data_IF_433590268779
#
_entry.id   IF_433590268779
#
_cell.length_a   1.000
_cell.length_b   1.000
_cell.length_c   1.000
_cell.angle_alpha   90.00
_cell.angle_beta   90.00
_cell.angle_gamma   90.00
#
_symmetry.space_group_name_H-M   'P 1'
#
loop_
_entity.id
_entity.type
_entity.pdbx_description
1 polymer ?
#
# COMPACT_ATOMS: atom_id res chain seq x y z
N UNK A 1 24.95 -10.55 3.85
CA UNK A 1 25.09 -10.98 3.25
C UNK A 1 26.01 -12.15 3.06
N UNK A 2 27.18 -12.31 3.80
CA UNK A 2 28.27 -13.17 3.89
C UNK A 2 27.50 -14.51 3.30
N UNK A 3 27.88 -15.24 2.80
CA UNK A 3 27.33 -16.59 2.04
C UNK A 3 25.69 -17.25 1.20
N UNK A 4 25.69 -16.05 0.41
CA UNK A 4 24.64 -16.13 -0.39
C UNK A 4 25.04 -17.03 -1.78
N UNK A 5 25.07 -18.75 -1.79
CA UNK A 5 24.85 -19.29 -2.91
C UNK A 5 24.02 -18.48 -4.10
N UNK A 6 25.07 -18.55 -5.22
CA UNK A 6 24.18 -17.52 -6.55
C UNK A 6 22.96 -18.96 -7.28
N UNK A 7 23.85 -19.95 -6.92
CA UNK A 7 23.46 -20.96 -7.73
C UNK A 7 21.50 -21.56 -6.98
N UNK A 8 21.29 -21.27 -5.34
CA UNK A 8 20.55 -21.46 -4.61
C UNK A 8 19.32 -20.21 -5.01
N UNK A 9 20.11 -18.76 -5.38
CA UNK A 9 18.83 -17.61 -5.64
C UNK A 9 18.01 -18.02 -6.77
N UNK A 10 18.85 -18.48 -7.78
CA UNK A 10 18.26 -18.97 -9.08
C UNK A 10 17.56 -20.77 -9.33
N UNK A 11 17.70 -21.46 -8.30
CA UNK A 11 17.12 -22.85 -8.25
C UNK A 11 16.13 -22.58 -8.53
N UNK A 12 15.19 -23.62 -8.96
CA UNK A 12 13.67 -23.80 -9.36
C UNK A 12 12.79 -23.77 -8.34
N UNK A 13 12.94 -24.30 -7.13
CA UNK A 13 12.67 -23.88 -5.82
C UNK A 13 12.21 -22.48 -5.27
N UNK A 14 13.49 -22.13 -5.25
CA UNK A 14 13.89 -20.56 -4.39
C UNK A 14 12.44 -19.72 -5.25
N UNK A 15 12.87 -19.86 -7.06
CA UNK A 15 12.49 -19.26 -8.06
C UNK A 15 10.41 -19.56 -8.45
N UNK A 16 10.27 -20.59 -7.59
CA UNK A 16 8.69 -20.70 -7.33
C UNK A 16 8.60 -19.97 -6.40
N UNK A 17 9.13 -19.97 -5.08
CA UNK A 17 8.63 -19.44 -3.70
C UNK A 17 8.45 -18.20 -3.80
N UNK A 18 9.76 -17.60 -4.78
CA UNK A 18 9.87 -15.88 -4.97
C UNK A 18 8.73 -15.48 -5.84
N UNK A 19 8.03 -16.11 -7.12
CA UNK A 19 6.90 -15.93 -7.43
C UNK A 19 5.47 -16.08 -6.78
N UNK A 20 5.68 -17.01 -5.54
CA UNK A 20 4.54 -16.80 -4.68
C UNK A 20 4.60 -15.34 -3.97
N UNK A 21 5.53 -15.06 -3.55
CA UNK A 21 5.53 -13.79 -3.13
C UNK A 21 5.41 -12.35 -3.76
N UNK A 22 5.93 -12.34 -5.32
CA UNK A 22 5.47 -11.78 -6.30
C UNK A 22 3.85 -11.34 -6.72
N UNK A 23 3.29 -12.69 -7.29
CA UNK A 23 1.96 -12.82 -7.07
C UNK A 23 0.83 -12.19 -6.18
N UNK A 24 1.16 -12.41 -4.86
CA UNK A 24 0.60 -12.21 -3.48
C UNK A 24 0.65 -10.38 -3.34
N UNK A 25 1.71 -9.85 -3.55
CA UNK A 25 1.99 -8.88 -3.56
C UNK A 25 1.42 -7.83 -4.62
N UNK A 26 1.76 -8.42 -5.50
CA UNK A 26 1.48 -7.63 -6.97
C UNK A 26 0.04 -7.78 -7.16
N UNK A 27 -1.21 -8.37 -7.23
CA UNK A 27 -2.54 -8.18 -7.28
C UNK A 27 -2.60 -6.80 -5.82
N UNK A 28 -2.65 -6.61 -4.95
CA UNK A 28 -2.19 -5.33 -4.29
C UNK A 28 -1.83 -4.18 -4.50
N UNK A 29 -0.51 -4.15 -5.06
CA UNK A 29 0.25 -3.54 -5.23
C UNK A 29 -0.07 -2.33 -6.32
N UNK A 30 -0.58 -3.32 -7.75
CA UNK A 30 -1.42 -2.47 -9.19
C UNK A 30 -2.51 -1.86 -8.66
N UNK A 31 -3.45 -1.99 -7.62
CA UNK A 31 -4.70 -1.24 -7.18
C UNK A 31 -4.20 0.16 -6.69
N UNK A 32 -3.34 0.35 -5.73
CA UNK A 32 -2.48 1.81 -5.70
C UNK A 32 -2.69 2.94 -6.69
N UNK A 33 -1.94 2.36 -7.41
CA UNK A 33 -1.90 3.13 -9.09
C UNK A 33 -2.86 3.33 -9.99
N UNK A 34 -3.36 2.15 -9.96
CA UNK A 34 -4.95 2.56 -11.02
C UNK A 34 -6.34 3.09 -10.15
N UNK A 35 -6.09 3.38 -8.78
CA UNK A 35 -7.29 3.82 -8.27
C UNK A 35 -6.32 5.39 -8.32
N UNK A 36 -4.87 6.07 -7.69
CA UNK A 36 -4.69 6.98 -8.18
C UNK A 36 -4.60 7.61 -9.79
N UNK A 37 -4.32 6.87 -10.59
CA UNK A 37 -4.82 7.54 -12.07
C UNK A 37 -6.09 7.51 -12.39
N UNK A 38 -7.35 7.16 -11.79
CA UNK A 38 -8.62 6.84 -12.03
C UNK A 38 -8.85 8.06 -11.85
N UNK A 39 -8.50 8.65 -10.19
CA UNK A 39 -9.03 9.55 -9.76
C UNK A 39 -8.44 11.03 -10.20
N UNK A 40 -7.67 10.91 -10.78
CA UNK A 40 -6.56 12.12 -10.97
C UNK A 40 -6.92 11.58 -12.78
N UNK A 41 -7.76 11.39 -13.24
CA UNK A 41 -7.85 11.14 -15.06
C UNK A 41 -6.35 11.14 -15.71
N UNK A 42 -5.34 10.44 -15.35
CA UNK A 42 -4.17 10.44 -16.04
C UNK A 42 -4.42 9.55 -17.33
N UNK A 43 -3.38 10.08 -17.97
CA UNK A 43 -3.36 9.32 -19.47
C UNK A 43 -3.03 7.73 -19.14
N UNK A 44 -3.18 7.02 -20.50
CA UNK A 44 -2.79 5.72 -20.54
C UNK A 44 -0.83 5.58 -20.46
N UNK A 45 -0.86 6.66 -21.17
CA UNK A 45 1.06 6.04 -20.77
C UNK A 45 1.56 6.50 -19.22
N UNK A 46 0.75 7.88 -18.52
CA UNK A 46 1.15 7.94 -16.95
C UNK A 46 0.26 6.96 -16.60
N UNK A 47 -0.33 6.07 -16.76
CA UNK A 47 -1.02 5.02 -15.43
C UNK A 47 0.05 3.93 -16.00
N UNK A 48 0.69 3.78 -17.55
CA UNK A 48 1.43 2.74 -17.14
C UNK A 48 2.43 3.28 -16.65
N UNK A 49 3.38 4.12 -17.15
CA UNK A 49 4.42 4.22 -16.73
C UNK A 49 4.32 4.21 -15.19
N UNK A 50 2.91 4.77 -14.33
CA UNK A 50 3.06 4.98 -12.67
C UNK A 50 3.17 3.53 -12.16
N UNK A 51 2.53 2.45 -12.52
CA UNK A 51 2.46 0.92 -12.69
C UNK A 51 3.26 0.69 -12.79
N UNK A 52 4.26 0.64 -13.84
CA UNK A 52 5.75 -0.32 -13.20
C UNK A 52 6.64 0.59 -13.10
N UNK A 53 7.00 2.30 -12.77
CA UNK A 53 7.62 2.29 -11.92
C UNK A 53 7.51 2.38 -10.33
N UNK A 54 6.33 2.23 -10.07
CA UNK A 54 6.13 1.42 -8.66
C UNK A 54 6.56 0.42 -8.27
N UNK A 55 6.66 -1.21 -9.23
CA UNK A 55 6.66 -2.16 -8.99
C UNK A 55 8.69 -2.49 -8.87
N UNK A 56 9.13 -1.58 -9.49
CA UNK A 56 10.51 -0.90 -9.77
C UNK A 56 10.75 -0.53 -8.20
N UNK A 57 10.70 0.54 -7.88
CA UNK A 57 10.79 1.11 -6.67
C UNK A 57 10.43 0.47 -5.31
N UNK A 58 9.30 -0.51 -5.72
CA UNK A 58 8.83 -1.25 -4.46
C UNK A 58 9.79 -2.86 -4.76
N UNK A 59 10.40 -2.61 -5.42
CA UNK A 59 11.68 -4.07 -5.92
C UNK A 59 13.21 -3.19 -4.68
N UNK A 60 13.56 -2.25 -5.20
CA UNK A 60 14.59 -1.49 -4.47
C UNK A 60 13.96 -1.12 -3.06
N UNK A 61 12.51 -0.71 -2.85
CA UNK A 61 12.84 -0.17 -1.40
C UNK A 61 12.53 -1.97 -0.31
N UNK A 62 11.90 -3.28 -1.03
CA UNK A 62 12.69 -4.15 -0.36
C UNK A 62 13.79 -4.44 -0.67
N UNK A 63 14.46 -4.07 -1.27
CA UNK A 63 15.99 -4.62 -1.21
C UNK A 63 16.51 -3.86 -0.27
N UNK A 64 16.05 -2.28 0.29
CA UNK A 64 16.71 -1.58 1.24
C UNK A 64 16.71 -2.34 2.85
N UNK A 65 15.38 -2.29 2.76
CA UNK A 65 14.98 -3.58 3.96
C UNK A 65 15.89 -4.94 4.44
N UNK A 66 15.91 -5.64 3.32
CA UNK A 66 16.26 -7.25 3.60
C UNK A 66 18.40 -6.83 3.71
N UNK A 67 18.72 -5.76 2.74
CA UNK A 67 19.71 -5.51 3.27
C UNK A 67 20.46 -4.95 4.19
N UNK A 68 21.21 -5.55 5.45
CA UNK A 68 21.88 -4.89 6.86
C UNK A 68 22.86 -4.32 6.33
N UNK A 69 22.96 -2.96 6.70
CA UNK A 69 24.07 -2.27 7.01
C UNK A 69 24.31 -1.10 7.65
N UNK A 70 25.00 -0.59 7.84
CA UNK A 70 25.29 0.48 8.96
C UNK A 70 24.25 1.36 8.89
N UNK A 71 23.78 2.33 8.36
CA UNK A 71 22.45 3.30 8.70
C UNK A 71 21.08 2.89 8.05
N UNK A 72 21.06 1.61 7.16
CA UNK A 72 19.99 1.35 5.72
C UNK A 72 19.63 -0.26 6.43
N UNK A 73 18.23 -0.59 6.30
CA UNK A 73 18.24 -2.02 6.07
C UNK A 73 18.51 -3.20 7.80
N UNK A 74 16.92 -3.57 8.10
CA UNK A 74 17.33 -4.40 9.00
C UNK A 74 17.69 -6.04 8.82
N UNK A 75 17.33 -6.32 8.12
CA UNK A 75 18.20 -7.39 7.15
C UNK A 75 16.96 -8.59 7.46
N UNK A 76 15.67 -8.21 7.81
CA UNK A 76 14.19 -8.89 7.48
C UNK A 76 14.13 -8.68 6.20
N UNK A 77 13.29 -9.85 5.60
CA UNK A 77 12.53 -9.75 4.33
C UNK A 77 10.98 -9.13 4.12
N UNK A 78 11.14 -7.84 4.49
CA UNK A 78 10.07 -6.83 4.61
C UNK A 78 9.82 -6.74 3.33
N UNK A 79 8.90 -6.87 2.50
CA UNK A 79 8.45 -6.60 1.22
C UNK A 79 7.65 -5.30 1.12
N UNK A 80 8.23 -4.58 0.06
CA UNK A 80 7.71 -3.28 0.52
C UNK A 80 6.45 -3.08 -0.68
N UNK A 81 5.55 -2.31 -0.98
CA UNK A 81 4.89 -2.23 -2.20
C UNK A 81 4.21 -0.46 -1.86
N UNK A 82 3.03 -0.14 -2.73
CA UNK A 82 3.02 0.77 -2.91
C UNK A 82 1.57 1.19 -1.29
N UNK A 83 1.94 2.12 -1.11
CA UNK A 83 0.97 2.22 0.35
C UNK A 83 -0.35 2.76 0.17
N UNK A 84 -1.32 1.61 0.48
CA UNK A 84 -3.00 2.06 0.69
C UNK A 84 -3.24 3.44 1.53
N UNK A 85 -2.19 3.93 2.18
CA UNK A 85 -2.82 4.61 3.34
C UNK A 85 -2.22 6.04 1.97
N UNK A 86 -1.82 6.43 1.15
CA UNK A 86 -0.91 7.56 0.20
C UNK A 86 -2.71 7.75 -0.71
N UNK A 87 -3.94 6.83 -0.91
CA UNK A 87 -4.51 6.67 -1.67
C UNK A 87 -5.40 8.00 -1.78
N UNK A 88 -5.94 8.01 -0.77
CA UNK A 88 -6.59 9.19 -0.79
C UNK A 88 -6.02 10.62 -0.62
N UNK A 89 -5.10 10.76 0.74
CA UNK A 89 -3.79 12.19 0.54
C UNK A 89 -3.25 12.65 -0.99
N UNK A 90 -3.01 11.45 -1.74
CA UNK A 90 -2.69 11.52 -2.82
C UNK A 90 -3.36 12.52 -3.86
N UNK A 91 -4.58 12.11 -4.32
CA UNK A 91 -6.00 11.99 -5.16
C UNK A 91 -6.43 13.50 -4.58
N UNK A 92 -6.58 13.68 -3.18
CA UNK A 92 -6.76 14.99 -2.94
C UNK A 92 -5.68 16.03 -3.34
N UNK A 93 -4.38 15.82 -2.94
CA UNK A 93 -3.18 16.26 -3.22
C UNK A 93 -3.02 17.06 -4.45
N UNK A 94 -2.76 15.87 -5.58
CA UNK A 94 -2.99 15.79 -6.88
C UNK A 94 -4.56 16.61 -8.25
N UNK A 95 -5.43 16.76 -6.73
CA UNK A 95 -6.73 17.29 -7.66
C UNK A 95 -6.81 19.15 -7.09
N UNK A 96 -6.16 18.90 -6.29
CA UNK A 96 -6.23 20.51 -5.20
C UNK A 96 -4.90 20.92 -5.94
N UNK A 97 -3.59 20.87 -6.05
CA UNK A 97 -2.78 21.10 -6.03
C UNK A 97 -1.67 20.72 -7.51
N UNK A 98 -2.30 19.75 -8.35
CA UNK A 98 -1.75 19.66 -9.50
C UNK A 98 -0.96 18.59 -8.77
N UNK A 99 -0.17 17.58 -10.01
CA UNK A 99 0.49 16.26 -10.06
C UNK A 99 1.81 16.57 -9.60
N UNK A 100 2.42 17.89 -9.93
CA UNK A 100 3.76 18.60 -9.47
C UNK A 100 4.06 18.34 -8.00
N UNK A 101 3.04 18.98 -6.99
CA UNK A 101 3.00 18.95 -5.90
C UNK A 101 2.47 18.32 -5.10
N UNK A 102 1.76 16.61 -5.82
CA UNK A 102 1.57 15.52 -5.30
C UNK A 102 3.22 14.78 -5.20
N UNK A 103 3.81 14.92 -6.06
CA UNK A 103 5.37 14.08 -6.07
C UNK A 103 6.06 14.81 -5.35
N UNK A 104 6.30 16.14 -5.25
CA UNK A 104 6.90 16.98 -4.73
C UNK A 104 6.69 17.04 -2.86
N UNK A 105 5.62 17.09 -3.06
CA UNK A 105 5.30 16.16 -1.51
C UNK A 105 6.02 14.72 -0.86
N UNK A 106 5.68 14.16 -1.93
CA UNK A 106 5.98 12.69 -1.33
C UNK A 106 7.50 12.85 -0.94
N UNK A 107 8.14 13.41 -1.69
CA UNK A 107 9.83 13.68 -1.78
C UNK A 107 10.09 14.10 -0.76
N UNK A 108 9.18 15.64 -0.15
CA UNK A 108 9.54 15.69 0.69
C UNK A 108 9.10 15.46 2.12
N UNK A 109 8.74 14.57 2.08
CA UNK A 109 7.94 13.69 3.10
C UNK A 109 8.75 12.83 3.35
N UNK A 110 9.63 12.02 2.50
CA UNK A 110 10.84 11.04 2.36
C UNK A 110 12.40 11.82 3.09
N UNK A 111 11.91 13.11 2.89
CA UNK A 111 13.71 13.87 3.16
C UNK A 111 13.11 14.12 4.81
N UNK A 112 11.61 14.35 5.70
CA UNK A 112 11.56 14.78 7.02
C UNK A 112 11.17 13.26 7.79
N UNK A 113 11.11 12.19 6.79
CA UNK A 113 11.22 10.67 7.33
C UNK A 113 12.45 10.57 7.82
N UNK A 114 13.30 11.06 6.67
CA UNK A 114 15.11 10.57 7.14
C UNK A 114 15.37 11.10 8.53
N UNK A 115 15.01 12.19 8.29
CA UNK A 115 15.10 13.09 9.94
C UNK A 115 14.80 12.82 11.03
N UNK A 116 12.80 12.23 10.57
CA UNK A 116 12.31 11.82 11.89
C UNK A 116 12.83 10.77 12.30
N UNK A 117 13.28 9.53 11.65
CA UNK A 117 13.88 8.06 11.88
C UNK A 117 14.07 8.03 13.59
N UNK A 118 15.66 8.82 13.69
CA UNK A 118 16.43 8.41 15.76
C UNK A 118 15.08 8.60 15.99
N UNK A 119 14.34 10.04 15.69
CA UNK A 119 13.54 10.24 16.97
C UNK A 119 12.71 9.22 17.32
N UNK A 120 11.91 8.53 16.30
CA UNK A 120 11.08 7.94 15.79
C UNK A 120 11.08 6.46 16.57
N UNK A 121 12.03 5.97 16.03
CA UNK A 121 12.81 4.41 16.65
C UNK A 121 12.82 5.22 18.44
N UNK A 122 12.98 6.10 18.83
CA UNK A 122 13.17 6.19 20.30
C UNK A 122 11.68 5.78 20.74
N UNK A 123 10.47 6.88 20.11
CA UNK A 123 9.24 6.97 20.35
C UNK A 123 8.43 5.80 19.74
N UNK A 124 8.94 4.67 19.35
CA UNK A 124 8.19 3.54 18.70
C UNK A 124 7.06 2.64 20.02
N UNK A 125 7.15 2.79 21.07
CA UNK A 125 6.70 2.91 22.14
C UNK A 125 5.17 3.53 22.62
N UNK A 126 4.93 4.71 21.97
CA UNK A 126 3.84 5.69 21.15
C UNK A 126 2.90 4.77 20.66
N UNK A 127 3.45 3.59 19.80
CA UNK A 127 2.22 3.60 18.67
C UNK A 127 2.05 1.87 19.63
N UNK A 128 1.68 1.59 20.71
CA UNK A 128 0.67 0.53 21.15
C UNK A 128 0.57 -0.78 19.43
N UNK A 129 0.06 -1.55 19.95
CA UNK A 129 -1.09 -2.03 19.23
C UNK A 129 -2.43 -1.53 18.77
N UNK A 130 -3.40 -0.55 19.87
CA UNK A 130 -4.51 -0.04 19.99
C UNK A 130 -4.35 1.02 18.82
N UNK A 131 -3.26 1.76 18.66
CA UNK A 131 -2.84 3.00 17.77
C UNK A 131 -3.14 2.24 16.10
N UNK A 132 -2.10 1.30 15.99
CA UNK A 132 -1.95 0.27 14.87
C UNK A 132 -3.21 -0.30 14.88
N UNK A 133 -4.09 -1.11 15.20
CA UNK A 133 -5.08 -1.49 14.54
C UNK A 133 -6.33 -0.64 14.58
N UNK A 134 -6.27 0.36 15.00
CA UNK A 134 -7.49 1.52 14.96
C UNK A 134 -6.73 2.23 13.47
N UNK A 135 -5.66 2.80 13.26
CA UNK A 135 -5.09 2.96 12.01
C UNK A 135 -5.48 1.68 10.90
N UNK A 136 -5.11 0.55 10.96
CA UNK A 136 -4.82 -0.04 9.59
C UNK A 136 -7.08 -0.88 9.41
N UNK A 137 -7.39 -0.69 10.67
CA UNK A 137 -9.49 -0.34 10.46
C UNK A 137 -9.67 0.55 9.34
N UNK A 138 -8.99 2.29 10.12
CA UNK A 138 -9.21 3.35 9.16
C UNK A 138 -9.20 3.25 7.80
N UNK A 139 -7.83 2.34 7.63
CA UNK A 139 -7.40 2.07 5.76
C UNK A 139 -8.66 1.35 5.44
N UNK A 140 -8.76 0.60 6.12
CA UNK A 140 -9.62 -0.81 5.39
C UNK A 140 -11.17 0.07 5.28
N UNK A 141 -11.73 0.99 6.33
CA UNK A 141 -12.71 1.48 6.10
C UNK A 141 -13.12 2.94 5.16
N UNK A 142 -12.17 3.49 5.61
CA UNK A 142 -12.09 4.57 4.11
C UNK A 142 -12.00 4.36 2.75
N UNK A 143 -11.82 3.15 2.18
CA UNK A 143 -11.25 2.69 1.10
C UNK A 143 -13.04 2.15 0.62
N UNK A 144 -13.42 2.00 1.49
CA UNK A 144 -14.88 1.32 0.96
C UNK A 144 -15.87 1.95 0.05
N UNK A 145 -15.93 3.29 -0.14
CA UNK A 145 -16.39 4.67 -1.07
C UNK A 145 -15.83 4.16 -2.55
N UNK A 146 -14.19 4.11 -2.44
CA UNK A 146 -13.64 4.05 -3.55
C UNK A 146 -14.09 2.43 -4.40
N UNK A 147 -14.32 1.24 -3.48
CA UNK A 147 -14.75 -0.05 -3.98
C UNK A 147 -16.01 0.15 -4.36
N UNK A 148 -16.77 0.73 -3.85
CA UNK A 148 -18.17 0.48 -4.82
C UNK A 148 -18.16 1.50 -5.62
N UNK A 149 -17.37 2.51 -5.72
CA UNK A 149 -17.50 3.25 -7.05
C UNK A 149 -16.83 2.39 -8.28
N UNK A 150 -15.50 2.12 -7.55
CA UNK A 150 -14.88 0.58 -8.67
C UNK A 150 -16.31 -0.36 -9.42
N UNK A 151 -16.76 -1.11 -8.09
CA UNK A 151 -17.50 -2.30 -8.38
C UNK A 151 -19.08 -1.79 -9.54
N UNK A 152 -19.16 -0.24 -9.23
CA UNK A 152 -20.32 0.84 -10.48
C UNK A 152 -19.75 0.77 -11.35
N UNK A 153 -18.00 0.41 -12.07
CA UNK A 153 -17.41 1.07 -13.27
C UNK A 153 -16.90 1.91 -13.15
N UNK A 154 -16.73 2.37 -12.01
CA UNK A 154 -15.10 3.82 -11.92
C UNK A 154 -16.41 4.99 -11.67
N UNK A 155 -16.32 6.33 -11.04
CA UNK A 155 -17.00 7.05 -10.80
C UNK A 155 -16.80 8.21 -11.92
N UNK A 156 -17.93 9.02 -12.63
CA UNK A 156 -17.56 9.61 -13.71
C UNK A 156 -17.64 8.97 -15.30
N UNK A 157 -17.52 7.47 -14.73
CA UNK A 157 -18.04 6.66 -16.40
C UNK A 157 -19.56 6.86 -16.70
N UNK A 158 -19.55 6.90 -18.09
CA UNK A 158 -20.77 7.07 -19.05
C UNK A 158 -22.13 5.48 -18.44
N UNK A 159 -21.08 4.82 -17.91
CA UNK A 159 -21.84 3.42 -17.60
C UNK A 159 -21.80 2.88 -16.15
N UNK A 160 -21.96 4.40 -15.39
CA UNK A 160 -21.76 4.07 -14.00
C UNK A 160 -22.71 3.66 -13.40
N UNK A 161 -22.91 2.63 -12.40
CA UNK A 161 -24.09 1.82 -11.88
C UNK A 161 -24.85 0.88 -12.91
N UNK A 162 -24.43 0.56 -13.66
CA UNK A 162 -25.42 -0.36 -14.96
C UNK A 162 -25.16 -1.33 -14.47
N UNK A 163 -26.20 -2.34 -14.54
CA UNK A 163 -26.14 -3.63 -14.08
C UNK A 163 -25.27 -4.60 -14.68
N UNK A 164 -24.74 -4.63 -15.66
CA UNK A 164 -22.85 -5.11 -16.40
C UNK A 164 -22.17 -5.53 -15.64
N UNK A 165 -21.91 -3.51 -14.87
CA UNK A 165 -20.83 -3.94 -13.86
C UNK A 165 -20.52 -4.30 -12.53
N UNK A 166 -21.76 -4.12 -12.17
CA UNK A 166 -22.10 -4.84 -10.73
C UNK A 166 -22.08 -5.92 -11.26
N UNK A 167 -22.58 -7.04 -12.34
CA UNK A 167 -22.72 -8.38 -12.17
C UNK A 167 -20.86 -8.76 -12.53
N UNK A 168 -20.30 -7.92 -13.50
CA UNK A 168 -19.00 -8.19 -13.56
C UNK A 168 -18.07 -8.53 -12.33
N UNK A 169 -18.14 -7.68 -11.61
CA UNK A 169 -17.69 -7.10 -10.32
C UNK A 169 -17.71 -8.11 -9.35
N UNK A 170 -19.06 -8.09 -9.12
CA UNK A 170 -19.83 -9.33 -8.34
C UNK A 170 -19.40 -10.82 -8.65
N UNK A 171 -19.69 -10.93 -9.83
CA UNK A 171 -18.55 -12.20 -10.16
C UNK A 171 -17.50 -12.80 -9.97
N UNK A 172 -16.34 -11.14 -10.13
CA UNK A 172 -15.45 -11.65 -9.78
C UNK A 172 -14.89 -11.58 -8.45
N UNK A 173 -15.64 -10.94 -7.81
CA UNK A 173 -15.52 -10.78 -5.97
C UNK A 173 -16.34 -12.32 -5.38
N UNK A 174 -17.21 -13.24 -6.18
CA UNK A 174 -17.28 -14.62 -5.96
C UNK A 174 -16.19 -15.24 -6.04
N UNK A 175 -15.76 -15.51 -7.72
CA UNK A 175 -14.82 -16.04 -7.68
C UNK A 175 -13.54 -16.31 -6.46
N UNK A 176 -13.33 -14.98 -6.32
CA UNK A 176 -12.20 -14.82 -5.23
C UNK A 176 -12.66 -15.98 -4.12
N UNK A 177 -13.64 -14.95 -3.46
CA UNK A 177 -14.22 -16.05 -2.32
C UNK A 177 -14.54 -17.61 -2.98
N UNK A 178 -14.56 -17.89 -3.86
CA UNK A 178 -14.66 -19.12 -4.06
C UNK A 178 -13.08 -20.01 -3.67
N UNK A 179 -12.01 -19.55 -4.59
CA UNK A 179 -11.10 -19.87 -4.35
C UNK A 179 -10.26 -19.85 -3.04
N UNK A 180 -10.82 -18.82 -2.54
CA UNK A 180 -10.15 -18.69 -0.87
C UNK A 180 -10.68 -19.70 -0.12
N UNK A 181 -12.03 -19.99 -0.26
CA UNK A 181 -12.67 -20.72 0.50
C UNK A 181 -12.15 -22.04 0.47
N UNK A 182 -12.53 -23.12 -1.16
CA UNK A 182 -12.29 -24.50 -1.61
C UNK A 182 -10.85 -24.71 -1.79
N UNK A 183 -9.68 -23.92 -1.50
CA UNK A 183 -8.12 -23.56 -2.13
C UNK A 183 -7.41 -23.76 -0.93
N UNK A 184 -6.13 -24.12 -0.45
CA UNK A 184 -5.55 -24.12 0.30
C UNK A 184 -4.09 -23.58 -0.21
N UNK A 185 -3.18 -22.93 0.75
CA UNK A 185 -1.67 -22.22 0.82
C UNK A 185 -1.40 -21.81 -0.59
N UNK A 186 -0.52 -22.07 -1.65
CA UNK A 186 -0.59 -21.12 -2.85
C UNK A 186 -1.69 -20.44 -3.36
N UNK A 187 -2.46 -21.22 -4.17
CA UNK A 187 -3.33 -21.14 -4.49
C UNK A 187 -4.86 -19.97 -3.79
N UNK A 188 -4.63 -20.40 -2.40
CA UNK A 188 -5.50 -18.96 -1.39
C UNK A 188 -4.02 -18.57 -1.20
N UNK A 189 -3.38 -17.97 -1.80
CA UNK A 189 -2.36 -16.84 -1.61
C UNK A 189 -2.35 -15.98 -2.66
N UNK A 190 -2.80 -16.64 -3.82
CA UNK A 190 -2.97 -16.00 -4.77
C UNK A 190 -4.31 -15.80 -5.54
N UNK A 191 -4.92 -15.97 -4.95
CA UNK A 191 -6.85 -15.60 -5.41
C UNK A 191 -7.20 -14.91 -5.62
N UNK A 192 -6.86 -13.29 -5.22
CA UNK A 192 -7.10 -12.07 -5.79
C UNK A 192 -6.72 -12.16 -7.20
N UNK A 193 -5.77 -12.68 -7.72
CA UNK A 193 -4.66 -12.61 -9.32
C UNK A 193 -5.46 -12.84 -10.05
N UNK A 194 -6.00 -14.84 -9.34
CA UNK A 194 -6.74 -15.52 -10.25
C UNK A 194 -8.61 -14.79 -10.39
N UNK A 195 -8.59 -14.00 -9.49
CA UNK A 195 -9.92 -13.55 -9.75
C UNK A 195 -9.95 -12.77 -10.72
N UNK A 196 -8.92 -11.54 -10.07
CA UNK A 196 -8.74 -10.79 -11.50
C UNK A 196 -8.60 -10.86 -12.97
N UNK A 197 -7.64 -12.37 -13.25
CA UNK A 197 -7.83 -12.62 -14.73
C UNK A 197 -9.06 -13.15 -15.27
N UNK A 198 -9.70 -13.57 -13.98
CA UNK A 198 -10.84 -14.49 -14.61
C UNK A 198 -12.12 -13.49 -14.84
N UNK A 199 -11.65 -12.22 -13.77
CA UNK A 199 -12.72 -11.14 -14.47
C UNK A 199 -12.34 -10.30 -15.62
N UNK A 200 -11.12 -10.31 -16.31
CA UNK A 200 -10.69 -9.64 -17.42
C UNK A 200 -10.88 -10.42 -18.42
N UNK A 201 -11.19 -11.97 -17.86
CA UNK A 201 -11.46 -12.69 -18.97
C UNK A 201 -13.48 -12.75 -19.34
N UNK A 202 -13.69 -12.52 -18.34
CA UNK A 202 -15.28 -12.40 -18.44
C UNK A 202 -15.60 -10.94 -18.95
N UNK A 203 -14.79 -9.69 -18.56
CA UNK A 203 -14.94 -8.55 -19.35
C UNK A 203 -14.47 -8.46 -20.85
N UNK A 204 -13.76 -9.62 -21.38
CA UNK A 204 -12.87 -9.79 -22.72
C UNK A 204 -14.96 -9.92 -23.43
N UNK A 205 -15.61 -11.03 -22.76
CA UNK A 205 -16.87 -11.61 -23.77
C UNK A 205 -17.99 -10.64 -23.05
N UNK A 206 -17.52 -10.01 -22.18
CA UNK A 206 -18.47 -8.57 -22.63
C UNK A 206 -18.33 -7.96 -23.11
N UNK A 207 -17.35 -7.66 -23.78
CA UNK A 207 -16.85 -6.08 -24.39
C UNK A 207 -16.30 -4.91 -24.02
N UNK A 208 -15.86 -5.02 -22.35
CA UNK A 208 -15.25 -4.55 -21.40
C UNK A 208 -14.04 -3.94 -21.65
N UNK A 209 -13.28 -4.77 -22.46
CA UNK A 209 -11.89 -4.73 -22.09
C UNK A 209 -11.24 -4.56 -23.08
N UNK A 210 -10.61 -3.41 -23.23
CA UNK A 210 -9.71 -2.49 -23.76
C UNK A 210 -8.42 -2.84 -24.48
N UNK A 211 -8.20 -3.93 -25.57
CA UNK A 211 -6.56 -4.74 -25.27
C UNK A 211 -5.55 -3.87 -25.72
N UNK A 212 -6.33 -2.25 -26.81
CA UNK A 212 -5.20 -1.67 -26.83
C UNK A 212 -3.96 -1.29 -26.64
N UNK A 213 -3.97 -1.04 -25.00
CA UNK A 213 -2.68 -0.76 -23.63
C UNK A 213 -1.40 -1.74 -24.23
N UNK A 214 -2.07 -2.78 -23.98
CA UNK A 214 -1.60 -4.05 -24.13
C UNK A 214 -0.70 -4.50 -25.61
N UNK A 215 -1.49 -3.99 -26.51
CA UNK A 215 -0.90 -3.90 -27.74
C UNK A 215 0.77 -3.09 -27.76
N UNK A 216 0.34 -1.82 -27.49
CA UNK A 216 1.23 -0.95 -27.85
C UNK A 216 2.07 -0.85 -27.09
N UNK A 217 2.01 -1.13 -25.77
CA UNK A 217 2.69 -1.05 -24.87
C UNK A 217 4.73 -1.45 -25.30
N UNK A 218 5.82 -1.02 -24.96
CA UNK A 218 7.14 -1.43 -25.24
C UNK A 218 7.00 -2.47 -24.49
N UNK A 219 8.33 -3.14 -24.86
CA UNK A 219 8.95 -4.43 -24.14
C UNK A 219 9.67 -4.15 -23.12
N UNK A 220 10.41 -2.52 -23.21
CA UNK A 220 11.59 -2.65 -21.85
C UNK A 220 11.24 -1.07 -21.65
N UNK A 221 11.05 -0.67 -20.64
CA UNK A 221 11.09 0.91 -20.12
C UNK A 221 12.09 1.31 -18.92
N UNK A 222 12.71 2.20 -18.96
CA UNK A 222 13.44 2.64 -17.61
C UNK A 222 13.00 3.69 -17.11
N UNK A 223 12.35 3.31 -15.51
CA UNK A 223 12.12 4.69 -15.25
C UNK A 223 12.72 5.53 -15.22
N UNK A 224 11.91 6.74 -15.19
CA UNK A 224 13.35 7.98 -15.29
C UNK A 224 12.66 9.05 -14.54
N UNK A 225 13.61 9.95 -13.65
CA UNK A 225 13.11 11.11 -12.86
C UNK A 225 12.28 11.82 -13.17
N UNK A 226 11.26 12.29 -12.57
CA UNK A 226 10.18 13.64 -13.17
C UNK A 226 9.43 13.10 -14.25
N UNK A 227 8.78 11.76 -14.56
CA UNK A 227 8.49 11.64 -15.81
C UNK A 227 7.05 11.64 -16.08
N UNK A 228 6.33 12.38 -15.17
CA UNK A 228 4.76 12.74 -14.93
C UNK A 228 5.06 14.10 -15.11
N UNK A 229 5.63 14.81 -14.06
CA UNK A 229 5.49 16.18 -13.96
C UNK A 229 6.88 16.24 -12.68
N UNK A 230 6.97 17.55 -13.23
CA UNK A 230 8.32 17.99 -12.62
C UNK A 230 8.19 18.51 -10.71
N UNK A 231 8.52 18.49 -9.91
CA UNK A 231 7.95 18.50 -8.22
C UNK A 231 8.10 20.36 -8.62
N UNK A 232 6.68 20.09 -7.47
CA UNK A 232 6.29 21.39 -7.24
C UNK A 232 5.85 21.74 -5.79
N UNK A 233 5.75 22.44 -5.07
CA UNK A 233 6.15 22.52 -3.25
C UNK A 233 4.86 23.22 -2.30
N UNK A 234 3.72 22.75 -1.77
CA UNK A 234 2.89 23.47 -1.56
C UNK A 234 2.80 23.08 0.35
N UNK A 235 2.73 23.63 1.71
CA UNK A 235 2.73 23.74 2.84
C UNK A 235 2.21 22.58 3.14
N UNK A 236 1.01 22.68 2.98
CA UNK A 236 -0.36 21.63 3.43
C UNK A 236 0.09 21.01 2.80
N UNK A 237 0.00 20.19 1.27
CA UNK A 237 0.20 19.27 1.10
C UNK A 237 1.46 18.13 1.46
N UNK A 238 2.93 18.24 2.16
CA UNK A 238 3.84 18.42 2.35
C UNK A 238 3.43 17.86 3.89
N UNK A 239 2.82 18.57 4.32
CA UNK A 239 2.20 18.01 5.95
C UNK A 239 1.24 17.13 6.07
N UNK A 240 0.73 17.13 4.84
CA UNK A 240 -0.72 15.49 4.10
C UNK A 240 0.47 14.25 4.02
N UNK A 241 1.47 14.40 3.62
CA UNK A 241 2.19 13.20 2.82
C UNK A 241 2.96 13.06 3.64
N UNK A 242 3.42 13.68 4.56
CA UNK A 242 4.78 13.62 5.43
C UNK A 242 3.57 12.81 6.88
N UNK A 243 2.37 12.80 7.31
CA UNK A 243 1.75 12.03 8.01
C UNK A 243 1.58 10.55 7.68
N UNK A 244 1.46 11.08 6.27
CA UNK A 244 1.28 9.71 5.75
C UNK A 244 2.31 8.94 5.71
N UNK A 245 4.04 9.08 5.57
CA UNK A 245 4.92 8.61 5.83
C UNK A 245 5.38 8.28 7.25
N UNK A 246 4.49 9.15 8.64
CA UNK A 246 4.81 8.46 9.34
C UNK A 246 3.81 7.30 9.94
N UNK A 247 2.69 7.79 9.61
CA UNK A 247 1.68 6.33 9.27
C UNK A 247 2.62 4.90 8.99
N UNK A 248 3.08 5.42 7.56
CA UNK A 248 3.74 4.16 7.40
C UNK A 248 5.11 3.64 7.76
N UNK A 249 5.90 4.70 8.71
CA UNK A 249 6.54 3.80 9.73
C UNK A 249 5.89 3.11 10.87
N UNK A 250 4.57 3.61 11.22
CA UNK A 250 3.47 2.60 12.31
C UNK A 250 3.43 1.40 11.87
N UNK A 251 3.26 1.48 10.40
CA UNK A 251 2.77 0.05 9.71
C UNK A 251 4.28 -0.80 9.55
N UNK A 252 4.76 -0.39 9.21
CA UNK A 252 6.42 -1.33 9.30
C UNK A 252 6.81 -1.60 10.45
N UNK A 253 6.63 -1.12 11.06
CA UNK A 253 7.19 -1.17 12.58
C UNK A 253 6.27 -2.22 12.77
N UNK A 254 4.87 -2.42 12.72
CA UNK A 254 4.21 -3.75 13.60
C UNK A 254 4.44 -4.96 12.58
N UNK A 255 4.92 -4.98 10.85
CA UNK A 255 5.64 -5.79 10.13
C UNK A 255 6.75 -6.32 10.31
N UNK A 256 7.63 -5.75 11.60
CA UNK A 256 8.74 -5.72 11.58
C UNK A 256 9.02 -6.61 12.72
N UNK A 257 8.11 -6.28 13.73
CA UNK A 257 8.06 -6.92 14.87
C UNK A 257 7.28 -8.47 14.91
N UNK A 258 6.19 -8.68 13.64
CA UNK A 258 5.73 -10.06 13.33
C UNK A 258 6.49 -10.88 12.32
N UNK A 259 7.54 -10.15 11.42
CA UNK A 259 8.39 -11.17 10.98
C UNK A 259 9.53 -11.06 12.01
N UNK A 260 10.18 -10.29 13.06
CA UNK A 260 11.17 -10.69 13.88
C UNK A 260 11.00 -12.02 14.74
N UNK A 261 9.32 -12.04 15.46
CA UNK A 261 8.75 -13.06 15.72
C UNK A 261 9.21 -14.21 14.95
N UNK A 262 8.39 -14.72 13.92
CA UNK A 262 8.82 -15.71 13.12
C UNK A 262 10.28 -15.89 12.60
N UNK A 263 11.30 -14.95 12.87
CA UNK A 263 13.07 -15.25 12.55
C UNK A 263 13.81 -15.68 13.88
N UNK A 264 12.90 -15.47 14.93
CA UNK A 264 13.47 -15.57 16.38
C UNK A 264 14.43 -14.56 16.78
N UNK A 265 13.96 -13.19 16.42
CA UNK A 265 15.07 -12.52 16.12
C UNK A 265 14.56 -11.13 17.45
N UNK A 266 15.34 -10.75 17.91
CA UNK A 266 15.05 -9.79 19.26
C UNK A 266 15.41 -8.32 18.43
N UNK A 267 14.57 -7.69 18.38
CA UNK A 267 14.62 -6.04 17.50
C UNK A 267 14.85 -4.81 18.13
N UNK A 268 16.11 -4.22 18.24
CA UNK A 268 16.39 -3.02 19.03
C UNK A 268 15.89 -1.33 18.37
N UNK A 269 16.72 -0.52 18.99
CA UNK A 269 16.12 0.89 18.38
C UNK A 269 16.99 1.05 17.25
N UNK A 270 18.39 0.46 17.13
CA UNK A 270 18.91 0.72 16.04
C UNK A 270 18.61 0.03 14.42
N UNK A 271 17.86 -1.07 14.76
CA UNK A 271 17.19 -2.25 13.77
C UNK A 271 16.16 -1.01 13.58
N UNK A 272 15.14 -0.92 14.35
CA UNK A 272 13.88 0.20 13.88
C UNK A 272 14.55 1.52 13.23
N UNK A 273 15.70 2.02 13.13
CA UNK A 273 16.15 3.20 13.08
C UNK A 273 16.37 2.77 11.12
N UNK A 274 17.20 2.00 11.33
CA UNK A 274 17.80 1.01 9.88
C UNK A 274 16.27 1.15 8.48
N UNK A 275 15.16 0.49 9.59
CA UNK A 275 14.01 0.36 8.73
C UNK A 275 13.55 2.00 8.42
N UNK A 276 13.33 2.46 9.14
CA UNK A 276 12.82 3.63 9.05
C UNK A 276 13.49 4.54 7.86
N UNK A 277 14.71 4.52 7.55
CA UNK A 277 16.06 5.06 6.82
C UNK A 277 15.71 4.42 5.84
N UNK A 278 15.41 3.23 5.33
CA UNK A 278 14.51 2.23 4.26
C UNK A 278 13.86 3.08 4.13
N UNK A 279 12.59 3.19 4.79
CA UNK A 279 11.25 3.99 4.23
C UNK A 279 11.53 5.00 3.82
N UNK A 280 12.01 6.51 4.67
CA UNK A 280 12.82 7.85 4.11
C UNK A 280 12.78 7.57 2.60
N UNK A 281 14.11 6.45 2.31
CA UNK A 281 14.99 6.50 0.99
C UNK A 281 14.01 6.02 -0.17
N UNK A 282 13.02 5.07 0.43
CA UNK A 282 11.51 4.85 -0.72
C UNK A 282 10.68 6.18 -0.97
N UNK A 283 10.92 6.64 -0.02
CA UNK A 283 9.83 7.78 -0.68
C UNK A 283 10.52 8.94 -0.90
N UNK A 284 11.66 9.16 -0.95
CA UNK A 284 12.36 10.20 -1.80
C UNK A 284 12.46 9.52 -3.25
N UNK A 285 13.03 8.13 -3.61
CA UNK A 285 12.46 7.23 -4.47
C UNK A 285 11.72 7.86 -5.55
N UNK A 286 10.37 7.28 -4.68
CA UNK A 286 8.82 7.43 -4.98
C UNK A 286 8.63 8.63 -5.58
N UNK A 287 9.12 10.04 -4.92
CA UNK A 287 9.02 11.46 -5.62
C UNK A 287 9.70 11.46 -6.51
N UNK A 288 11.08 11.16 -6.80
CA UNK A 288 12.06 11.42 -7.89
C UNK A 288 11.38 11.23 -9.04
N UNK A 289 11.13 9.85 -9.08
CA UNK A 289 10.28 8.72 -10.17
C UNK A 289 8.60 8.71 -10.08
N UNK A 290 8.37 10.21 -9.90
CA UNK A 290 6.81 9.68 -9.82
C UNK A 290 5.97 9.01 -9.38
N UNK A 291 5.90 8.31 -8.39
CA UNK A 291 5.74 7.31 -8.11
C UNK A 291 5.00 7.30 -6.52
N UNK A 292 3.69 6.24 -6.24
CA UNK A 292 3.62 6.04 -5.10
C UNK A 292 4.31 6.24 -3.59
N UNK A 293 3.86 6.53 -2.86
CA UNK A 293 4.90 6.18 -1.76
C UNK A 293 4.48 4.12 -1.13
N UNK A 294 6.15 3.88 -0.55
CA UNK A 294 6.12 2.51 -0.23
C UNK A 294 5.91 2.33 1.07
N UNK A 295 4.87 1.21 1.33
CA UNK A 295 5.01 0.86 2.78
C UNK A 295 5.14 -0.60 2.72
N UNK A 296 5.39 -1.18 4.12
CA UNK A 296 5.77 -3.11 3.90
C UNK A 296 4.06 -3.70 3.65
N UNK A 297 4.27 -4.18 3.45
CA UNK A 297 2.86 -4.90 2.75
C UNK A 297 3.00 -6.39 3.41
N UNK A 298 1.88 -6.46 4.18
CA UNK A 298 1.48 -7.26 5.31
C UNK A 298 0.61 -8.66 4.70
N UNK A 299 0.15 -8.65 3.73
CA UNK A 299 0.37 -9.69 2.58
C UNK A 299 1.25 -10.75 2.56
N UNK A 300 2.64 -10.39 2.12
CA UNK A 300 3.74 -11.20 2.21
C UNK A 300 4.22 -11.88 3.55
N UNK A 301 3.73 -11.03 5.09
CA UNK A 301 3.56 -11.63 6.23
C UNK A 301 3.03 -13.21 6.08
N UNK A 302 1.79 -13.35 5.64
CA UNK A 302 1.27 -14.18 5.99
C UNK A 302 1.80 -15.53 4.77
N UNK A 303 2.51 -14.86 3.75
CA UNK A 303 3.20 -15.99 2.59
C UNK A 303 4.72 -16.76 3.32
N UNK A 304 4.82 -15.55 4.25
CA UNK A 304 6.28 -16.64 5.11
C UNK A 304 5.93 -17.19 6.19
N UNK A 305 4.38 -17.32 6.45
CA UNK A 305 3.98 -17.90 7.83
C UNK A 305 3.54 -18.88 6.86
N UNK A 306 2.60 -19.45 6.16
CA UNK A 306 2.40 -20.34 5.17
C UNK A 306 3.08 -21.59 4.84
N UNK A 307 4.28 -20.96 4.01
CA UNK A 307 6.04 -21.76 3.72
C UNK A 307 6.75 -21.84 4.46
N UNK A 308 6.54 -21.64 5.78
CA UNK A 308 7.96 -21.51 6.85
C UNK A 308 9.12 -21.47 6.15
N UNK A 309 9.44 -20.81 4.76
CA UNK A 309 10.19 -20.75 4.71
C UNK A 309 11.10 -19.09 4.50
N UNK A 310 12.23 -19.41 5.29
CA UNK A 310 13.39 -18.00 5.92
C UNK A 310 14.26 -17.56 4.96
N UNK A 311 14.38 -18.46 3.91
CA UNK A 311 15.72 -18.13 3.35
C UNK A 311 15.94 -16.57 2.49
N UNK A 312 17.10 -16.46 2.80
CA UNK A 312 17.04 -14.78 2.24
C UNK A 312 17.24 -14.65 0.52
N UNK A 313 17.55 -15.84 0.31
CA UNK A 313 17.71 -15.92 -1.67
C UNK A 313 16.52 -16.18 -1.99
N UNK A 314 15.39 -16.53 -1.55
CA UNK A 314 13.80 -16.00 -2.00
C UNK A 314 13.63 -14.90 -2.17
N UNK A 315 13.97 -13.55 -0.86
CA UNK A 315 13.67 -12.56 -0.79
C UNK A 315 14.80 -11.89 -2.06
N UNK A 316 15.59 -13.14 -2.15
CA UNK A 316 16.94 -11.90 -3.54
C UNK A 316 15.95 -12.25 -4.66
N UNK A 317 15.68 -13.22 -5.12
CA UNK A 317 15.18 -13.88 -6.54
C UNK A 317 13.84 -12.85 -6.53
N UNK A 318 13.18 -12.85 -5.50
CA UNK A 318 11.49 -11.45 -5.44
C UNK A 318 11.88 -10.26 -6.10
N UNK A 319 13.19 -9.91 -5.73
CA UNK A 319 13.92 -8.37 -5.67
C UNK A 319 13.94 -8.81 -7.36
N UNK A 320 14.66 -9.15 -7.35
CA UNK A 320 14.82 -9.57 -8.88
C UNK A 320 13.92 -9.71 -10.15
N UNK A 321 12.87 -10.78 -9.64
CA UNK A 321 11.63 -10.27 -10.48
C UNK A 321 11.21 -9.38 -10.37
N UNK A 322 10.67 -8.71 -9.08
CA UNK A 322 10.14 -7.09 -8.96
C UNK A 322 10.56 -6.14 -10.12
N UNK A 323 12.43 -6.21 -9.61
CA UNK A 323 12.54 -5.15 -11.20
C UNK A 323 12.35 -5.42 -12.36
N UNK A 324 12.30 -7.20 -12.85
CA UNK A 324 11.85 -7.42 -14.08
C UNK A 324 10.80 -7.22 -14.37
N UNK A 325 10.30 -7.50 -13.68
CA UNK A 325 8.60 -7.05 -13.75
C UNK A 325 8.22 -5.44 -14.45
N UNK A 326 8.77 -4.93 -13.47
CA UNK A 326 8.07 -3.22 -13.59
C UNK A 326 9.52 -2.48 -14.82
N UNK A 327 10.51 -3.49 -15.07
CA UNK A 327 10.79 -2.91 -16.48
C UNK A 327 10.25 -3.71 -17.64
N UNK A 328 9.14 -4.37 -17.66
CA UNK A 328 8.64 -4.80 -18.87
C UNK A 328 7.13 -3.81 -18.96
N UNK A 329 7.17 -2.82 -19.49
CA UNK A 329 5.58 -1.92 -19.64
C UNK A 329 4.57 -3.15 -20.03
N UNK A 330 4.54 -4.13 -20.73
CA UNK A 330 3.46 -5.22 -21.46
C UNK A 330 3.19 -5.35 -20.15
N UNK A 331 3.83 -6.11 -18.69
CA UNK A 331 3.46 -6.65 -17.73
C UNK A 331 2.31 -5.43 -16.85
N UNK A 332 2.78 -4.33 -17.03
CA UNK A 332 1.91 -3.08 -16.23
C UNK A 332 0.27 -3.13 -17.06
N UNK A 333 1.01 -3.20 -18.48
CA UNK A 333 -0.35 -2.74 -19.60
C UNK A 333 -1.45 -3.87 -18.81
N UNK A 334 -1.00 -4.85 -18.90
CA UNK A 334 -2.34 -5.67 -18.44
C UNK A 334 -2.96 -5.42 -17.22
N UNK A 335 -2.18 -5.02 -16.29
CA UNK A 335 -2.93 -4.09 -15.05
C UNK A 335 -3.87 -2.76 -15.13
N UNK A 336 -3.44 -2.32 -16.06
CA UNK A 336 -3.67 -1.04 -16.63
C UNK A 336 -5.26 -1.28 -17.73
N UNK A 337 -5.21 -2.33 -18.05
CA UNK A 337 -6.45 -2.91 -18.91
C UNK A 337 -7.84 -3.49 -18.45
N UNK A 338 -7.19 -3.52 -16.80
CA UNK A 338 -8.43 -4.31 -15.38
C UNK A 338 -9.47 -3.31 -15.69
N UNK A 339 -10.50 -3.80 -16.02
CA UNK A 339 -12.16 -2.51 -15.95
C UNK A 339 -12.15 -2.56 -14.83
N UNK A 340 -12.63 -0.78 -14.24
CA UNK A 340 -12.96 -0.93 -13.06
C UNK A 340 -13.74 -1.72 -12.21
N UNK A 341 -14.82 -2.25 -12.81
CA UNK A 341 -15.68 -3.31 -12.01
C UNK A 341 -14.76 -4.35 -11.52
N UNK A 342 -13.96 -5.17 -12.50
CA UNK A 342 -13.24 -6.34 -11.87
C UNK A 342 -11.98 -5.82 -10.64
N UNK A 343 -11.74 -4.39 -10.69
CA UNK A 343 -10.96 -3.99 -9.83
C UNK A 343 -11.79 -3.91 -8.65
N UNK A 344 -13.12 -3.22 -8.74
CA UNK A 344 -13.71 -3.25 -7.55
C UNK A 344 -14.19 -4.99 -6.88
N UNK A 345 -14.67 -5.52 -7.81
CA UNK A 345 -14.67 -6.50 -7.38
C UNK A 345 -13.36 -7.41 -6.26
N UNK A 346 -12.22 -7.22 -6.85
CA UNK A 346 -11.35 -7.84 -6.03
C UNK A 346 -10.94 -7.19 -4.83
N UNK A 347 -10.96 -5.43 -4.63
CA UNK A 347 -11.23 -4.61 -4.07
C UNK A 347 -11.90 -4.56 -2.35
N UNK A 348 -12.93 -5.53 -2.88
CA UNK A 348 -14.24 -5.71 -1.89
C UNK A 348 -12.70 -6.96 -0.92
N UNK A 349 -12.12 -7.72 -1.36
CA UNK A 349 -12.11 -8.83 -0.82
C UNK A 349 -10.51 -8.09 -0.09
N UNK A 350 -9.96 -7.45 -0.97
CA UNK A 350 -8.41 -6.65 -0.39
C UNK A 350 -8.67 -5.69 1.19
N UNK A 351 -9.88 -4.81 0.60
CA UNK A 351 -10.01 -3.65 1.69
C UNK A 351 -10.70 -4.58 2.78
N UNK A 352 -11.08 -5.68 2.53
CA UNK A 352 -12.12 -6.62 3.70
C UNK A 352 -10.99 -6.99 4.10
N UNK A 353 -10.14 -7.87 3.92
CA UNK A 353 -9.17 -8.59 4.65
C UNK A 353 -8.43 -7.09 5.30
N UNK A 354 -7.81 -6.15 5.13
CA UNK A 354 -7.06 -4.81 5.29
C UNK A 354 -8.23 -4.68 6.62
N UNK A 355 -9.26 -4.08 6.92
CA UNK A 355 -10.23 -4.32 7.88
C UNK A 355 -10.49 -5.36 8.89
N UNK A 356 -10.20 -6.01 8.53
CA UNK A 356 -10.50 -7.62 9.42
C UNK A 356 -9.28 -7.56 10.49
N UNK A 357 -8.23 -7.52 9.36
CA UNK A 357 -6.58 -7.28 10.22
C UNK A 357 -6.78 -6.59 10.95
N UNK A 358 -7.35 -5.11 10.88
CA UNK A 358 -7.71 -4.15 11.87
C UNK A 358 -7.86 -4.59 12.80
N UNK A 359 -9.40 -5.24 12.95
CA UNK A 359 -10.35 -5.56 14.04
C UNK A 359 -9.09 -6.59 14.69
N UNK A 360 -8.94 -7.33 14.40
CA UNK A 360 -8.47 -8.64 14.88
C UNK A 360 -7.59 -7.90 15.72
N UNK A 361 -6.03 -7.23 15.09
CA UNK A 361 -5.30 -6.83 16.07
C UNK A 361 -5.38 -5.74 17.43
N UNK A 362 -7.12 -4.90 17.15
CA UNK A 362 -7.92 -4.30 18.10
C UNK A 362 -8.70 -5.60 19.12
N UNK A 363 -8.84 -6.49 18.56
CA UNK A 363 -9.75 -7.59 19.27
C UNK A 363 -8.05 -8.11 20.21
N UNK A 364 -7.12 -7.75 20.09
CA UNK A 364 -6.25 -8.72 21.30
C UNK A 364 -6.58 -7.54 22.16
N UNK A 365 -6.53 -6.03 22.06
CA UNK A 365 -6.23 -5.61 23.43
C UNK A 365 -7.61 -5.05 24.09
N UNK A 366 -7.25 -4.73 25.65
CA UNK A 366 -8.04 -4.95 26.65
C UNK A 366 -9.19 -3.30 26.22
N UNK A 367 -10.53 -4.28 25.38
CA UNK A 367 -11.12 -3.74 25.00
C UNK A 367 -12.48 -3.31 26.13
N UNK A 368 -12.42 -3.88 27.56
CA UNK A 368 -13.13 -3.52 28.71
C UNK A 368 -12.97 -2.14 29.35
N UNK A 369 -11.20 -1.49 29.55
CA UNK A 369 -11.11 -0.15 29.21
C UNK A 369 -12.03 0.84 28.41
N UNK A 370 -13.20 1.24 29.15
CA UNK A 370 -13.76 2.60 28.65
C UNK A 370 -12.57 3.52 27.79
N UNK A 371 -11.30 3.96 28.13
CA UNK A 371 -10.60 4.56 27.53
C UNK A 371 -10.48 3.55 26.50
N UNK A 372 -9.79 2.97 25.93
CA UNK A 372 -9.28 2.26 25.13
C UNK A 372 -10.47 2.24 23.95
N UNK A 373 -12.46 1.91 24.71
CA UNK A 373 -13.24 2.33 23.74
C UNK A 373 -13.34 3.77 23.13
N UNK A 374 -12.62 4.65 23.74
CA UNK A 374 -12.80 5.99 23.28
C UNK A 374 -12.30 6.56 22.61
N UNK A 375 -11.06 6.13 22.83
CA UNK A 375 -10.27 6.70 21.88
C UNK A 375 -10.19 5.65 20.48
N UNK A 376 -10.42 4.53 20.45
CA UNK A 376 -11.14 3.76 19.20
C UNK A 376 -11.96 4.36 18.22
N UNK A 377 -13.52 4.47 19.12
CA UNK A 377 -14.73 5.27 19.15
C UNK A 377 -14.31 6.83 18.00
N UNK A 378 -13.69 7.34 18.69
CA UNK A 378 -13.31 8.70 18.69
C UNK A 378 -12.70 8.99 17.05
N UNK A 379 -11.62 8.16 17.13
CA UNK A 379 -10.75 8.02 15.82
C UNK A 379 -11.12 7.84 14.71
N UNK A 380 -11.91 6.66 14.71
CA UNK A 380 -12.95 6.00 13.90
C UNK A 380 -13.98 6.57 13.32
N UNK A 381 -14.79 7.29 14.04
CA UNK A 381 -15.50 8.34 13.71
C UNK A 381 -15.03 9.44 13.30
N UNK A 382 -14.24 9.76 13.77
CA UNK A 382 -13.62 11.82 12.77
C UNK A 382 -12.60 10.97 11.98
N UNK A 383 -11.93 10.13 11.76
CA UNK A 383 -12.05 9.70 10.01
C UNK A 383 -13.11 9.14 9.13
N UNK A 384 -13.71 8.36 9.60
CA UNK A 384 -14.86 8.00 8.50
C UNK A 384 -15.83 9.00 8.31
N UNK A 385 -15.88 10.24 9.18
CA UNK A 385 -16.22 11.72 9.14
C UNK A 385 -15.81 12.06 7.64
N UNK A 386 -13.96 12.72 8.34
CA UNK A 386 -13.89 13.31 7.29
C UNK A 386 -13.91 12.52 5.48
N UNK A 387 -13.75 10.96 5.79
CA UNK A 387 -13.93 10.39 4.10
C UNK A 387 -15.34 10.51 3.98
N UNK A 388 -16.46 10.62 4.49
CA UNK A 388 -17.89 10.46 3.94
C UNK A 388 -18.17 11.54 3.99
N UNK A 389 -17.83 12.84 4.40
CA UNK A 389 -18.69 14.37 4.68
C UNK A 389 -17.53 15.07 4.73
N UNK A 390 -16.73 15.37 3.17
CA UNK A 390 -15.37 15.96 3.11
C UNK A 390 -15.80 17.72 2.87
N UNK A 391 -17.35 18.03 2.44
CA UNK A 391 -17.83 19.29 2.29
C UNK A 391 -17.94 19.69 3.99
N UNK A 392 -18.48 19.10 5.26
CA UNK A 392 -18.48 19.55 6.58
C UNK A 392 -16.99 20.02 7.02
N UNK A 393 -15.68 20.07 6.10
CA UNK A 393 -14.38 20.54 6.84
C UNK A 393 -14.01 21.47 5.43
N UNK A 394 -14.71 21.96 4.32
CA UNK A 394 -14.53 22.66 3.77
C UNK A 394 -13.83 24.25 4.07
N UNK A 395 -14.80 24.54 5.10
CA UNK A 395 -14.23 25.90 5.61
C UNK A 395 -13.01 26.16 6.79
N UNK A 396 -12.49 25.17 6.84
CA UNK A 396 -11.34 25.15 7.99
C UNK A 396 -10.19 26.05 7.17
N UNK A 397 -9.86 26.93 7.72
CA UNK A 397 -8.63 27.32 7.24
C UNK A 397 -7.06 26.32 7.31
N UNK A 398 -6.61 26.95 5.93
CA UNK A 398 -5.71 26.04 5.11
C UNK A 398 -4.49 25.49 6.19
N UNK A 399 -3.83 26.50 6.94
CA UNK A 399 -2.99 25.86 8.07
C UNK A 399 -3.13 24.50 8.76
N UNK A 400 -4.98 23.94 8.88
CA UNK A 400 -5.42 23.13 9.57
C UNK A 400 -6.14 22.33 8.61
N UNK A 401 -6.31 22.96 7.07
CA UNK A 401 -6.83 21.79 6.57
C UNK A 401 -6.46 20.43 6.10
N UNK A 402 -5.09 20.19 6.13
CA UNK A 402 -4.10 19.22 6.02
C UNK A 402 -4.59 18.04 6.69
N UNK A 403 -5.23 18.62 8.20
CA UNK A 403 -5.74 17.17 8.81
C UNK A 403 -6.91 16.47 8.72
N UNK A 404 -7.53 16.87 7.26
CA UNK A 404 -8.69 16.71 6.68
C UNK A 404 -8.50 16.19 5.20
N UNK A 405 -7.44 16.11 5.06
CA UNK A 405 -6.83 15.81 3.74
C UNK A 405 -7.19 14.59 3.17
N UNK A 406 -7.32 13.59 4.31
CA UNK A 406 -7.77 12.45 4.16
C UNK A 406 -8.37 12.08 5.36
N UNK A 407 -9.68 11.09 5.82
CA UNK A 407 -10.05 10.46 6.65
C UNK A 407 -8.61 9.30 7.73
N UNK A 408 -7.84 9.13 6.61
CA UNK A 408 -6.76 8.37 7.38
C UNK A 408 -6.20 9.37 8.21
N UNK A 409 -5.70 10.12 7.36
CA UNK A 409 -5.15 11.64 8.03
C UNK A 409 -5.69 11.58 9.58
N UNK A 410 -6.99 12.01 9.54
CA UNK A 410 -7.84 12.62 10.38
C UNK A 410 -7.82 11.66 11.26
N UNK A 411 -8.25 10.54 11.30
CA UNK A 411 -8.30 9.59 12.59
C UNK A 411 -6.79 8.93 13.07
N UNK A 412 -5.91 8.61 12.07
CA UNK A 412 -4.53 8.34 12.60
C UNK A 412 -3.70 9.52 13.72
N UNK A 413 -4.01 10.82 13.31
CA UNK A 413 -3.59 11.99 14.38
C UNK A 413 -4.67 11.91 15.75
N UNK A 414 -5.68 11.66 15.52
CA UNK A 414 -6.82 11.65 16.92
C UNK A 414 -6.39 10.61 17.52
N UNK A 415 -6.27 9.32 17.07
CA UNK A 415 -6.03 7.80 17.58
C UNK A 415 -4.66 8.46 18.54
N UNK A 416 -3.63 9.02 18.15
CA UNK A 416 -2.21 9.03 18.91
C UNK A 416 -2.55 9.91 19.73
N UNK A 417 -3.16 10.87 19.93
CA UNK A 417 -3.31 12.41 20.56
C UNK A 417 -3.90 11.65 21.77
N UNK A 418 -5.03 11.11 21.46
CA UNK A 418 -5.84 10.44 22.29
C UNK A 418 -5.39 9.60 23.38
N UNK A 419 -4.36 8.43 22.56
CA UNK A 419 -3.76 7.28 23.25
C UNK A 419 -2.73 8.02 24.38
N UNK A 420 -2.23 9.09 24.17
CA UNK A 420 -0.83 10.04 24.41
C UNK A 420 -1.77 10.72 25.55
N UNK A 421 -2.70 10.96 25.65
CA UNK A 421 -3.64 11.40 26.72
C UNK A 421 -3.88 10.90 28.09
N UNK A 422 -4.64 9.64 27.33
CA UNK A 422 -5.19 8.90 28.20
C UNK A 422 -4.05 7.72 28.61
N UNK A 423 -2.92 7.20 28.17
CA UNK A 423 -2.04 6.45 28.83
C UNK A 423 -0.88 6.85 28.84
N UNK A 424 -0.58 8.32 28.68
CA UNK A 424 0.45 8.83 28.57
C UNK A 424 1.72 8.64 27.69
N UNK A 425 2.71 9.24 27.89
CA UNK A 425 3.91 8.56 27.56
C UNK A 425 4.92 7.30 28.43
N UNK A 426 4.31 6.09 28.05
CA UNK A 426 5.00 5.11 29.46
C UNK A 426 6.49 4.73 28.45
N UNK A 427 7.16 6.05 29.99
CA UNK A 427 8.52 5.42 30.21
C UNK A 427 9.33 4.22 29.89
#
# INVERSE_FOLDING_TARGET
MKNINVKDVFSAKTTFLSLQHLLAMYAGAIVVPLIISSSLNFTTQQTLYLVSADIVISGIATFLQLYRGKFIGMGLPVVMACSFTAIGPMVQVGGQYGLGTMFGSVLVAGLVILLLAPIFAKLSRLFPPLVTGTIVTLIGATLIPVTINNLAGGEGSADYGNMDNLILGLMTFLIILLLYRFTKGFLQSISILIGLVAGMIIAIFMGKMDMQPILEASWVQLPVPFAIESPSFHPAAILSLTVVGIISMIEVTGINYALAGMYDKDIDEADLRRSYFSVGIGYLLAGIFNTSPQTAFSQNVGVVQMSGEKRKTIFINLIILMLLCGLIPKIGAIATSVPSAVLGGAMIFLFGNVLSYGISVLGAQDLADNRNQLIIGAAITIGLGVAIAPAAFAQLPEWISWLTSSGIVAGGVTVVLLNAFFHGVKK
#
